data_IF_438915119827
#
_entry.id   IF_438915119827
#
_cell.length_a   1.000
_cell.length_b   1.000
_cell.length_c   1.000
_cell.angle_alpha   90.00
_cell.angle_beta   90.00
_cell.angle_gamma   90.00
#
_symmetry.space_group_name_H-M   'P 1'
#
loop_
_entity.id
_entity.type
_entity.pdbx_description
1 polymer ?
#
# COMPACT_ATOMS: atom_id res chain seq x y z
N UNK A 1 -8.52 -33.80 44.71
CA UNK A 1 -7.64 -33.64 43.51
C UNK A 1 -8.51 -32.94 42.31
N UNK A 2 -9.00 -31.70 42.38
CA UNK A 2 -10.06 -31.09 41.71
C UNK A 2 -9.20 -29.96 40.79
N UNK A 3 -7.84 -30.01 41.00
CA UNK A 3 -7.43 -28.56 40.46
C UNK A 3 -6.95 -28.52 38.72
N UNK A 4 -7.05 -29.65 37.89
CA UNK A 4 -6.83 -29.89 36.80
C UNK A 4 -7.41 -29.10 35.52
N UNK A 5 -8.51 -28.72 35.89
CA UNK A 5 -10.00 -28.24 34.71
C UNK A 5 -10.03 -26.67 34.86
N UNK A 6 -9.75 -25.88 35.74
CA UNK A 6 -9.34 -24.84 35.86
C UNK A 6 -8.02 -24.27 35.53
N UNK A 7 -7.07 -25.03 35.54
CA UNK A 7 -5.45 -24.29 35.14
C UNK A 7 -5.47 -24.90 33.44
N UNK A 8 -6.62 -25.91 32.91
CA UNK A 8 -6.67 -25.29 31.38
C UNK A 8 -7.73 -24.55 30.58
N UNK A 9 -8.79 -24.00 32.12
CA UNK A 9 -9.23 -22.96 30.92
C UNK A 9 -8.86 -21.96 31.12
N UNK A 10 -8.09 -21.47 32.39
CA UNK A 10 -7.00 -20.44 31.75
C UNK A 10 -6.14 -20.26 30.96
N UNK A 11 -5.49 -21.24 30.57
CA UNK A 11 -4.61 -21.75 29.42
C UNK A 11 -5.37 -21.22 28.31
N UNK A 12 -6.43 -21.84 28.55
CA UNK A 12 -7.30 -21.52 26.48
C UNK A 12 -7.43 -19.91 26.63
N UNK A 13 -7.99 -19.27 27.66
CA UNK A 13 -8.85 -17.79 28.02
C UNK A 13 -7.29 -16.87 27.76
N UNK A 14 -6.12 -17.07 28.03
CA UNK A 14 -4.67 -16.98 27.78
C UNK A 14 -4.55 -16.64 26.06
N UNK A 15 -4.34 -18.00 26.03
CA UNK A 15 -3.94 -18.13 24.56
C UNK A 15 -5.15 -17.05 23.65
N UNK A 16 -6.28 -17.13 23.76
CA UNK A 16 -7.44 -16.52 23.14
C UNK A 16 -7.26 -15.05 23.02
N UNK A 17 -6.34 -14.00 24.06
CA UNK A 17 -6.05 -12.81 24.44
C UNK A 17 -5.07 -12.60 22.74
N UNK A 18 -4.08 -13.65 22.67
CA UNK A 18 -2.90 -13.48 21.79
C UNK A 18 -3.20 -12.91 20.18
N UNK A 19 -4.52 -12.98 19.93
CA UNK A 19 -4.73 -12.54 18.76
C UNK A 19 -5.17 -11.17 18.58
N UNK A 20 -3.97 -10.43 19.40
CA UNK A 20 -4.59 -8.62 18.92
C UNK A 20 -4.32 -8.65 17.38
N UNK A 21 -5.11 -8.66 16.75
CA UNK A 21 -4.87 -8.28 15.42
C UNK A 21 -3.75 -6.85 15.25
N UNK A 22 -2.34 -6.89 14.70
CA UNK A 22 -1.84 -5.85 14.35
C UNK A 22 -2.57 -5.24 13.15
N UNK A 23 -3.53 -4.36 13.21
CA UNK A 23 -4.33 -3.42 12.53
C UNK A 23 -3.18 -2.82 11.89
N UNK A 24 -2.42 -3.20 11.00
CA UNK A 24 -1.26 -2.44 10.27
C UNK A 24 -1.57 -0.91 10.08
N UNK A 25 -1.52 0.26 11.16
CA UNK A 25 -1.39 1.13 11.02
C UNK A 25 -1.03 2.29 10.27
N UNK A 26 -1.63 1.80 8.81
CA UNK A 26 -1.12 3.17 7.69
C UNK A 26 -2.33 2.80 6.42
N UNK A 27 -3.44 3.22 6.55
CA UNK A 27 -4.02 3.61 5.80
C UNK A 27 -3.81 4.67 4.79
N UNK A 28 -2.28 4.56 3.99
CA UNK A 28 -2.23 5.73 3.26
C UNK A 28 -2.46 5.59 2.42
N UNK A 29 -3.95 6.78 1.95
CA UNK A 29 -4.86 6.66 0.51
C UNK A 29 -4.26 6.51 -0.52
N UNK A 30 -4.88 5.71 -1.14
CA UNK A 30 -4.50 5.97 -2.90
C UNK A 30 -4.83 7.59 -2.97
N UNK A 31 -3.68 8.42 -3.34
CA UNK A 31 -3.36 9.70 -3.93
C UNK A 31 -3.58 9.84 -5.30
N UNK A 32 -3.96 10.40 -6.01
CA UNK A 32 -3.46 10.96 -7.21
C UNK A 32 -3.80 9.88 -8.23
N UNK A 33 -5.28 9.00 -8.11
CA UNK A 33 -5.27 8.23 -9.28
C UNK A 33 -5.36 8.43 -10.71
N UNK A 34 -4.82 7.61 -11.97
CA UNK A 34 -5.33 7.79 -12.97
C UNK A 34 -5.17 6.49 -13.55
N UNK A 35 -6.40 6.30 -14.47
CA UNK A 35 -7.13 4.97 -15.07
C UNK A 35 -7.07 5.28 -16.45
N UNK A 36 -6.65 4.34 -16.72
CA UNK A 36 -6.02 4.43 -18.63
C UNK A 36 -6.58 2.12 -18.84
N UNK A 37 -7.80 2.28 -19.47
CA UNK A 37 -7.89 0.76 -20.26
C UNK A 37 -8.06 0.05 -18.69
N UNK A 38 -7.17 -1.28 -18.64
CA UNK A 38 -7.22 -1.93 -17.64
C UNK A 38 -5.88 -1.80 -16.99
N UNK A 39 -5.44 -0.50 -16.57
CA UNK A 39 -4.41 -0.22 -15.43
C UNK A 39 -5.04 1.61 -14.65
N UNK A 40 -4.70 0.95 -12.85
CA UNK A 40 -4.49 2.53 -12.59
C UNK A 40 -3.09 2.06 -12.72
N UNK A 41 -2.85 3.64 -12.45
CA UNK A 41 -1.39 4.55 -11.93
C UNK A 41 -2.20 5.80 -10.87
N UNK A 42 -1.66 5.08 -9.56
CA UNK A 42 -1.67 5.73 -8.31
C UNK A 42 -0.09 6.19 -7.02
N UNK A 43 -0.39 7.23 -6.11
CA UNK A 43 0.23 7.29 -5.57
C UNK A 43 0.16 6.63 -4.28
N UNK A 44 1.39 6.04 -3.54
CA UNK A 44 1.33 5.04 -2.35
C UNK A 44 2.52 5.87 -1.55
N UNK A 45 2.58 6.12 -0.04
CA UNK A 45 3.93 6.17 0.38
C UNK A 45 5.19 6.85 -0.22
N UNK A 46 4.25 7.57 -1.12
CA UNK A 46 5.29 8.70 -1.89
C UNK A 46 5.39 8.47 -2.76
N UNK A 47 5.60 6.97 -3.89
CA UNK A 47 6.11 6.57 -5.14
C UNK A 47 4.83 6.41 -5.82
N UNK A 48 5.11 5.84 -6.87
CA UNK A 48 4.18 5.74 -7.85
C UNK A 48 4.24 4.09 -7.65
N UNK A 49 2.84 3.57 -7.94
CA UNK A 49 2.55 2.08 -7.83
C UNK A 49 1.16 2.21 -9.08
N UNK A 50 0.73 0.93 -9.82
CA UNK A 50 0.38 0.76 -10.50
C UNK A 50 -0.55 -1.26 -10.21
N UNK A 51 -1.89 -0.99 -10.62
CA UNK A 51 -2.47 -2.27 -10.33
C UNK A 51 -3.55 -2.29 -11.60
N UNK A 52 -3.65 -3.96 -11.99
CA UNK A 52 -4.99 -3.57 -12.51
C UNK A 52 -5.75 -3.07 -12.20
N UNK A 53 -7.02 -2.72 -13.46
CA UNK A 53 -8.71 -2.21 -12.97
C UNK A 53 -9.54 -3.49 -12.48
N UNK A 54 -8.97 -4.86 -12.52
CA UNK A 54 -9.82 -5.46 -11.94
C UNK A 54 -8.90 -6.41 -10.50
N UNK A 55 -8.25 -5.45 -9.83
CA UNK A 55 -7.25 -5.75 -8.92
C UNK A 55 -6.40 -6.55 -9.18
N UNK A 56 -5.65 -7.15 -7.60
CA UNK A 56 -4.95 -8.02 -7.77
C UNK A 56 -3.72 -7.25 -7.38
N UNK A 57 -2.54 -7.85 -7.61
CA UNK A 57 -1.43 -6.92 -6.82
C UNK A 57 -0.77 -6.00 -7.55
N UNK A 58 -0.88 -4.96 -6.70
CA UNK A 58 0.16 -3.77 -7.16
C UNK A 58 1.51 -3.53 -7.38
N UNK A 59 1.97 -3.03 -7.95
CA UNK A 59 3.50 -2.76 -8.47
C UNK A 59 3.97 -1.61 -8.17
N UNK A 60 4.96 -1.22 -7.38
CA UNK A 60 5.81 0.18 -7.45
C UNK A 60 7.07 0.03 -8.55
N UNK A 61 6.58 1.50 -9.21
CA UNK A 61 7.22 1.47 -10.12
C UNK A 61 8.62 2.71 -9.90
N UNK A 62 8.41 3.72 -8.47
CA UNK A 62 9.14 4.32 -8.03
C UNK A 62 9.98 4.00 -6.91
N UNK A 63 11.19 4.60 -6.82
CA UNK A 63 11.48 4.07 -5.01
C UNK A 63 12.39 5.55 -4.91
N UNK A 64 12.51 6.68 -5.04
CA UNK A 64 13.30 7.28 -5.06
C UNK A 64 13.04 8.13 -3.73
N UNK A 65 14.51 8.76 -3.19
CA UNK A 65 14.04 9.62 -2.06
C UNK A 65 13.50 11.00 -2.30
N UNK A 66 12.25 10.82 -1.74
CA UNK A 66 11.71 12.53 -1.91
C UNK A 66 10.19 12.33 -2.42
N UNK A 67 9.54 13.17 -2.75
CA UNK A 67 7.75 12.45 -3.26
C UNK A 67 7.54 12.65 -5.17
N UNK A 68 7.05 11.75 -5.26
CA UNK A 68 6.73 11.30 -6.76
C UNK A 68 4.98 11.04 -7.05
N UNK A 69 4.54 12.28 -7.47
CA UNK A 69 3.17 12.83 -7.92
C UNK A 69 2.49 13.22 -8.61
N UNK A 70 1.32 12.89 -8.72
CA UNK A 70 0.02 13.42 -10.04
C UNK A 70 0.91 12.13 -10.99
N UNK A 71 0.87 10.91 -10.91
CA UNK A 71 0.57 9.86 -12.21
C UNK A 71 -0.10 10.18 -13.59
N UNK A 72 0.28 10.60 -15.06
CA UNK A 72 -0.66 10.39 -15.83
C UNK A 72 -0.09 9.05 -16.93
N UNK A 73 -1.17 8.35 -16.76
CA UNK A 73 -0.55 7.25 -18.10
C UNK A 73 -0.99 7.80 -19.61
N UNK A 74 -0.21 7.53 -20.33
CA UNK A 74 0.11 8.18 -22.00
C UNK A 74 -0.93 7.32 -22.58
N UNK A 75 -1.64 7.69 -23.84
CA UNK A 75 -2.90 7.30 -24.84
C UNK A 75 -2.54 6.26 -25.15
N UNK A 76 -1.17 5.73 -25.23
CA UNK A 76 -0.87 4.42 -25.70
C UNK A 76 -0.65 3.55 -24.51
N UNK A 77 -0.41 3.39 -23.17
CA UNK A 77 -0.31 2.87 -22.63
C UNK A 77 1.18 2.90 -22.11
N UNK A 78 2.18 3.32 -23.23
CA UNK A 78 3.58 2.98 -22.96
C UNK A 78 4.12 3.95 -21.96
N UNK A 79 3.84 4.91 -20.88
CA UNK A 79 4.36 6.42 -20.29
C UNK A 79 3.41 6.38 -19.31
N UNK A 80 4.09 6.25 -18.02
CA UNK A 80 3.64 7.53 -17.21
C UNK A 80 4.46 8.79 -17.07
N UNK A 81 3.81 9.57 -17.14
CA UNK A 81 4.66 11.02 -16.69
C UNK A 81 4.16 11.38 -15.12
N UNK A 82 4.92 11.85 -14.29
CA UNK A 82 4.94 12.29 -13.28
C UNK A 82 5.88 13.48 -13.02
N UNK A 83 5.38 14.20 -11.60
CA UNK A 83 5.99 14.95 -10.76
C UNK A 83 6.98 14.79 -9.55
N UNK A 84 8.11 14.46 -9.84
CA UNK A 84 9.32 13.84 -8.99
C UNK A 84 10.42 14.89 -8.32
N UNK A 85 10.97 14.94 -7.33
CA UNK A 85 11.69 15.65 -6.46
C UNK A 85 13.50 15.24 -6.37
N UNK A 86 13.92 15.16 -7.05
CA UNK A 86 15.16 14.09 -7.50
C UNK A 86 16.33 14.90 -7.02
N UNK A 87 16.11 16.16 -7.80
CA UNK A 87 16.83 17.28 -7.51
C UNK A 87 17.25 18.37 -5.84
N UNK A 88 16.40 18.67 -5.80
CA UNK A 88 16.08 19.42 -4.37
C UNK A 88 14.93 20.62 -5.30
N UNK A 89 14.68 20.02 -6.53
CA UNK A 89 13.08 21.07 -7.01
C UNK A 89 12.22 19.80 -7.73
N UNK A 90 11.09 20.44 -8.05
CA UNK A 90 9.91 19.50 -8.53
C UNK A 90 10.44 19.50 -9.73
N UNK A 91 10.29 18.19 -10.69
CA UNK A 91 10.22 18.17 -12.24
C UNK A 91 9.59 17.18 -12.62
N UNK A 92 8.59 17.28 -13.64
CA UNK A 92 8.52 15.90 -14.18
C UNK A 92 9.30 15.40 -15.21
N UNK A 93 8.87 14.12 -15.25
CA UNK A 93 9.54 12.95 -15.54
C UNK A 93 8.65 11.70 -16.65
#
# INVERSE_FOLDING_TARGET
MQYPIRLLTAIVLFISSSFVSLAMEDARLMRYPHIQKDLIAFVYAGDIWTVPTQGGDAKRLTSHEGMELFPKISPDGKWIAFSGEYSGSRQIF
#
